data_IF_778740610720
#
_entry.id   IF_778740610720
#
_cell.length_a   1.000
_cell.length_b   1.000
_cell.length_c   1.000
_cell.angle_alpha   90.00
_cell.angle_beta   90.00
_cell.angle_gamma   90.00
#
_symmetry.space_group_name_H-M   'P 1'
#
loop_
_entity.id
_entity.type
_entity.pdbx_description
1 polymer ?
#
# COMPACT_ATOMS: atom_id res chain seq x y z
N UNK A 1 -30.19 -9.20 1.07
CA UNK A 1 -28.91 -9.41 0.94
C UNK A 1 -28.45 -9.02 -0.58
N UNK A 2 -28.64 -10.04 -1.57
CA UNK A 2 -28.21 -9.72 -3.23
C UNK A 2 -28.03 -8.01 -3.39
N UNK A 3 -28.77 -7.80 -3.16
CA UNK A 3 -28.94 -6.47 -4.10
C UNK A 3 -27.82 -5.33 -2.96
N UNK A 4 -27.80 -5.76 -2.03
CA UNK A 4 -26.54 -4.84 -0.88
C UNK A 4 -25.06 -5.36 -1.68
N UNK A 5 -24.75 -6.39 -1.44
CA UNK A 5 -23.92 -6.73 -1.81
C UNK A 5 -23.44 -6.29 -3.24
N UNK A 6 -24.36 -6.32 -4.81
CA UNK A 6 -24.21 -5.59 -5.27
C UNK A 6 -23.96 -4.38 -5.66
N UNK A 7 -24.58 -3.64 -4.61
CA UNK A 7 -24.56 -1.81 -4.61
C UNK A 7 -22.98 -1.89 -4.14
N UNK A 8 -22.98 -2.55 -2.99
CA UNK A 8 -21.07 -2.50 -2.37
C UNK A 8 -20.43 -2.95 -3.21
N UNK A 9 -20.29 -3.92 -4.38
CA UNK A 9 -19.38 -4.07 -5.48
C UNK A 9 -19.63 -3.07 -6.20
N UNK A 10 -20.21 -2.70 -6.66
CA UNK A 10 -20.19 -1.41 -7.82
C UNK A 10 -19.38 -0.31 -6.95
N UNK A 11 -20.00 -0.18 -5.74
CA UNK A 11 -19.03 0.92 -5.22
C UNK A 11 -17.79 0.74 -5.18
N UNK A 12 -17.38 -0.62 -4.62
CA UNK A 12 -16.27 -1.17 -4.32
C UNK A 12 -14.78 -1.09 -5.53
N UNK A 13 -15.60 -1.37 -6.84
CA UNK A 13 -14.98 -1.16 -8.04
C UNK A 13 -14.52 0.23 -8.42
N UNK A 14 -15.59 1.44 -8.19
CA UNK A 14 -15.71 2.76 -8.22
C UNK A 14 -14.54 3.23 -7.89
N UNK A 15 -14.53 2.80 -6.20
CA UNK A 15 -13.39 3.80 -4.98
C UNK A 15 -12.36 3.19 -6.05
N UNK A 16 -12.00 1.95 -6.36
CA UNK A 16 -10.62 1.31 -6.68
C UNK A 16 -9.84 1.77 -7.90
N UNK A 17 -11.06 2.48 -9.06
CA UNK A 17 -10.33 2.62 -9.70
C UNK A 17 -10.25 4.31 -9.73
N UNK A 18 -11.22 4.43 -9.21
CA UNK A 18 -11.27 6.32 -8.72
C UNK A 18 -9.66 6.69 -7.94
N UNK A 19 -9.82 5.61 -7.11
CA UNK A 19 -8.46 6.10 -5.69
C UNK A 19 -7.05 5.97 -6.78
N UNK A 20 -6.98 4.44 -7.36
CA UNK A 20 -6.06 4.66 -8.38
C UNK A 20 -5.29 5.54 -9.60
N UNK A 21 -6.23 6.04 -10.41
CA UNK A 21 -6.37 6.69 -11.58
C UNK A 21 -5.92 8.45 -10.75
N UNK A 22 -6.38 8.68 -9.79
CA UNK A 22 -6.08 9.74 -9.05
C UNK A 22 -4.63 9.78 -8.35
N UNK A 23 -4.47 9.21 -7.67
CA UNK A 23 -2.91 8.84 -7.29
C UNK A 23 -1.97 9.20 -8.58
N UNK A 24 -2.43 8.99 -9.96
CA UNK A 24 -1.43 8.77 -11.00
C UNK A 24 -1.40 10.26 -11.21
N UNK A 25 -2.09 11.21 -10.70
CA UNK A 25 -2.73 12.51 -11.50
C UNK A 25 -1.61 13.51 -10.68
N UNK A 26 -1.13 13.43 -9.16
CA UNK A 26 -0.47 14.13 -8.50
C UNK A 26 1.18 13.71 -8.12
N UNK A 27 1.46 14.95 -8.37
CA UNK A 27 2.92 14.95 -7.53
C UNK A 27 3.44 14.99 -6.35
N UNK A 28 2.64 15.94 -5.36
CA UNK A 28 2.82 15.84 -3.82
C UNK A 28 2.05 14.55 -3.46
N UNK A 29 3.46 13.71 -2.67
CA UNK A 29 3.26 12.69 -1.49
C UNK A 29 2.35 12.41 -1.06
N UNK A 30 1.64 13.12 0.12
CA UNK A 30 0.44 13.35 0.62
C UNK A 30 -0.66 12.89 -0.30
N UNK A 31 -0.87 13.96 -1.31
CA UNK A 31 -2.33 13.27 -2.02
C UNK A 31 -2.23 12.17 -2.86
N UNK A 32 -1.09 11.53 -3.13
CA UNK A 32 -0.89 10.23 -3.67
C UNK A 32 -1.07 9.20 -2.72
N UNK A 33 -0.51 9.24 -1.38
CA UNK A 33 -0.86 8.18 -0.46
C UNK A 33 -2.75 8.32 -0.09
N UNK A 34 -3.01 9.62 0.05
CA UNK A 34 -4.25 10.18 0.17
C UNK A 34 -5.30 8.93 -0.42
N UNK A 35 -4.88 9.43 -1.74
CA UNK A 35 -5.78 8.92 -2.76
C UNK A 35 -5.78 7.24 -3.25
N UNK A 36 -4.41 6.84 -2.65
CA UNK A 36 -4.13 5.32 -2.68
C UNK A 36 -4.82 4.67 -1.68
N UNK A 37 -5.08 5.40 -0.76
CA UNK A 37 -5.67 4.94 0.63
C UNK A 37 -7.66 4.60 0.10
N UNK A 38 -7.95 5.56 -0.72
CA UNK A 38 -9.72 5.25 -0.99
C UNK A 38 -9.54 4.12 -2.06
N UNK A 39 -8.35 3.75 -3.15
CA UNK A 39 -8.52 2.43 -3.62
C UNK A 39 -8.47 1.38 -2.54
N UNK A 40 -6.99 1.34 -1.80
CA UNK A 40 -7.37 0.01 -0.87
C UNK A 40 -8.52 -0.34 -0.22
N UNK A 41 -9.25 0.81 0.84
CA UNK A 41 -10.42 0.61 1.14
C UNK A 41 -11.76 0.05 -0.11
N UNK A 42 -11.37 0.43 -1.31
CA UNK A 42 -12.24 -0.55 -2.14
C UNK A 42 -11.92 -1.95 -2.53
N UNK A 43 -10.70 -2.16 -1.46
CA UNK A 43 -10.38 -4.17 -2.09
C UNK A 43 -11.31 -4.43 -0.42
N UNK A 44 -11.01 -3.66 -0.05
CA UNK A 44 -11.75 -4.15 1.72
C UNK A 44 -13.00 -4.66 1.51
N UNK A 45 -13.95 -3.21 0.70
CA UNK A 45 -15.21 -3.04 0.73
C UNK A 45 -15.82 -4.17 -0.99
N UNK A 46 -15.12 -4.68 -1.38
CA UNK A 46 -14.69 -5.08 -2.90
C UNK A 46 -14.50 -7.24 -1.84
N UNK A 47 -13.77 -7.47 -1.23
CA UNK A 47 -13.54 -8.49 -0.70
C UNK A 47 -14.77 -9.24 0.54
N UNK A 48 -15.78 -8.06 0.80
CA UNK A 48 -17.27 -8.32 1.34
C UNK A 48 -18.03 -8.79 1.07
N UNK A 49 -18.23 -7.88 -0.33
CA UNK A 49 -19.04 -7.49 -1.72
C UNK A 49 -19.07 -9.06 -2.41
N UNK A 50 -17.53 -9.89 -2.05
CA UNK A 50 -17.87 -11.15 -3.06
C UNK A 50 -18.36 -12.11 -1.92
N UNK A 51 -18.62 -12.25 -0.97
CA UNK A 51 -19.82 -12.80 -0.01
C UNK A 51 -19.46 -14.24 -0.10
N UNK A 52 -17.69 -14.30 -0.12
CA UNK A 52 -17.67 -16.03 0.87
C UNK A 52 -16.49 -16.13 1.53
N UNK A 53 -15.83 -17.09 1.67
CA UNK A 53 -14.43 -16.68 3.19
C UNK A 53 -13.74 -16.55 2.51
N UNK A 54 -12.94 -17.02 1.21
CA UNK A 54 -11.85 -16.38 0.28
C UNK A 54 -11.44 -14.89 0.74
N UNK A 55 -13.56 -14.02 0.03
CA UNK A 55 -13.08 -12.87 -0.27
C UNK A 55 -13.24 -11.92 1.38
N UNK A 56 -13.68 -12.65 2.45
CA UNK A 56 -13.90 -11.98 3.84
C UNK A 56 -12.35 -12.04 4.17
N UNK A 57 -11.78 -13.56 3.71
CA UNK A 57 -10.27 -13.17 4.60
C UNK A 57 -9.56 -12.36 3.69
N UNK A 58 -9.57 -12.37 2.95
CA UNK A 58 -8.38 -11.21 2.02
C UNK A 58 -9.21 -9.75 2.37
N UNK A 59 -10.24 -10.05 3.20
CA UNK A 59 -10.64 -8.77 3.29
C UNK A 59 -9.77 -8.12 4.66
N UNK A 60 -10.07 -9.11 5.65
CA UNK A 60 -9.73 -9.05 7.11
C UNK A 60 -7.90 -9.16 6.85
N UNK A 61 -7.29 -9.77 6.12
CA UNK A 61 -5.97 -9.41 5.84
C UNK A 61 -5.54 -8.09 5.25
N UNK A 62 -6.43 -7.92 4.52
CA UNK A 62 -6.18 -6.46 3.95
C UNK A 62 -6.64 -5.59 4.80
N UNK A 63 -6.94 -5.02 5.59
CA UNK A 63 -7.24 -4.26 6.69
C UNK A 63 -6.00 -4.48 8.00
N UNK A 64 -5.57 -5.27 7.92
CA UNK A 64 -4.50 -5.47 8.42
C UNK A 64 -3.09 -4.57 7.98
N UNK A 65 -2.64 -5.12 6.52
CA UNK A 65 -1.96 -4.95 5.89
C UNK A 65 -1.67 -3.31 5.81
N UNK A 66 -2.95 -3.09 5.51
CA UNK A 66 -3.15 -1.74 4.72
C UNK A 66 -3.06 -0.44 6.27
N UNK A 67 -3.66 -1.04 7.30
CA UNK A 67 -3.03 -0.64 8.60
C UNK A 67 -1.35 -0.18 7.81
N UNK A 68 -0.40 -1.04 8.35
CA UNK A 68 0.63 -0.88 8.62
C UNK A 68 1.41 -0.57 7.46
N UNK A 69 1.21 -0.73 5.83
CA UNK A 69 1.82 -0.05 4.93
C UNK A 69 1.11 1.59 4.54
N UNK A 70 -0.11 1.93 5.36
CA UNK A 70 -0.32 2.96 5.49
C UNK A 70 0.10 4.87 6.32
N UNK A 71 0.64 3.14 7.64
CA UNK A 71 0.91 4.01 8.68
C UNK A 71 2.53 4.21 8.51
N UNK A 72 2.98 3.32 7.91
CA UNK A 72 4.40 3.44 7.32
C UNK A 72 4.56 4.67 7.03
N UNK A 73 4.18 4.35 5.40
CA UNK A 73 4.14 5.40 4.52
C UNK A 73 3.99 6.85 4.97
N UNK A 74 2.74 6.95 5.58
CA UNK A 74 2.74 8.60 6.63
C UNK A 74 3.30 9.03 7.13
N UNK A 75 4.24 8.19 7.90
CA UNK A 75 5.52 8.77 9.33
C UNK A 75 6.70 9.09 8.14
N UNK A 76 6.94 8.08 7.03
CA UNK A 76 7.92 8.54 5.85
C UNK A 76 7.41 10.03 5.07
N UNK A 77 6.28 10.15 5.33
CA UNK A 77 6.06 11.70 4.49
C UNK A 77 6.11 12.33 5.73
N UNK A 78 6.05 12.54 6.90
CA UNK A 78 5.80 13.31 8.09
C UNK A 78 7.51 13.69 8.17
N UNK A 79 8.16 12.58 7.88
CA UNK A 79 9.81 12.49 8.62
C UNK A 79 10.05 13.22 7.42
N UNK A 80 9.86 13.24 6.00
CA UNK A 80 10.60 13.57 4.96
C UNK A 80 10.24 15.57 5.27
N UNK A 81 8.85 16.02 5.57
CA UNK A 81 8.50 17.10 5.57
C UNK A 81 9.21 17.66 6.48
N UNK A 82 9.05 17.14 7.60
CA UNK A 82 9.99 17.41 9.19
C UNK A 82 11.44 17.71 8.84
N UNK A 83 12.61 16.90 8.02
CA UNK A 83 13.73 17.34 7.68
C UNK A 83 14.09 18.28 6.84
N UNK A 84 13.37 17.83 5.79
CA UNK A 84 13.80 18.64 4.75
C UNK A 84 12.58 19.84 3.96
N UNK A 85 11.47 20.04 4.68
CA UNK A 85 10.17 20.92 4.17
C UNK A 85 9.46 19.97 2.63
N UNK A 86 9.95 19.01 2.73
CA UNK A 86 9.45 18.82 0.78
C UNK A 86 8.06 18.03 0.98
N UNK A 87 7.16 18.25 0.08
CA UNK A 87 6.37 17.20 -0.43
C UNK A 87 5.87 17.07 -1.24
N UNK A 88 6.56 17.42 -2.64
CA UNK A 88 6.73 17.04 -4.10
C UNK A 88 7.43 16.00 -4.30
N UNK A 89 7.20 14.45 -4.89
CA UNK A 89 8.02 13.59 -4.91
C UNK A 89 9.14 14.23 -5.98
N UNK A 90 9.30 15.35 -6.64
CA UNK A 90 10.06 15.82 -7.66
C UNK A 90 11.23 16.38 -6.47
N UNK A 91 11.62 16.36 -5.59
CA UNK A 91 12.29 16.63 -4.37
C UNK A 91 13.08 15.58 -3.98
N UNK A 92 12.55 14.50 -4.25
CA UNK A 92 13.12 13.04 -3.51
C UNK A 92 14.32 12.85 -4.16
N UNK A 93 15.14 13.58 -5.29
CA UNK A 93 16.38 13.28 -5.89
C UNK A 93 17.97 12.91 -4.45
N UNK A 94 18.06 11.71 -4.83
CA UNK A 94 19.36 11.04 -4.32
C UNK A 94 18.56 10.53 -2.78
N UNK A 95 17.22 10.57 -2.33
CA UNK A 95 16.84 10.37 -1.34
C UNK A 95 17.65 8.70 -0.58
N UNK A 96 17.64 7.80 -1.68
CA UNK A 96 18.13 6.62 -1.19
C UNK A 96 19.94 6.73 -0.25
N UNK A 97 20.46 8.03 -1.19
CA UNK A 97 21.82 8.17 -0.34
C UNK A 97 21.56 8.83 0.89
N UNK A 98 20.77 9.73 1.06
CA UNK A 98 20.63 10.76 2.12
C UNK A 98 20.04 9.96 3.04
N UNK A 99 19.24 9.32 3.05
CA UNK A 99 18.17 8.40 4.19
C UNK A 99 17.75 7.41 3.57
N UNK A 100 18.97 5.82 3.81
CA UNK A 100 18.89 4.62 2.93
C UNK A 100 17.88 3.89 3.95
N UNK A 101 18.14 4.18 5.35
CA UNK A 101 16.91 3.28 5.88
C UNK A 101 15.56 3.73 6.01
N UNK A 102 15.43 4.99 5.91
CA UNK A 102 13.51 5.41 5.20
C UNK A 102 13.15 5.29 3.65
N UNK A 103 14.21 5.36 3.08
CA UNK A 103 13.75 5.21 1.64
C UNK A 103 13.95 3.61 1.61
N UNK A 104 14.61 2.69 2.49
CA UNK A 104 14.44 1.08 2.24
C UNK A 104 12.82 0.89 2.71
N UNK A 105 12.38 1.55 3.68
CA UNK A 105 11.08 1.44 4.42
C UNK A 105 9.94 2.19 3.21
N UNK A 106 10.22 3.05 2.87
CA UNK A 106 9.34 3.54 1.49
C UNK A 106 9.57 2.14 0.52
N UNK A 107 10.57 1.87 0.05
CA UNK A 107 10.31 0.35 -1.03
C UNK A 107 9.76 -0.23 -0.54
N UNK A 108 9.97 -1.29 0.73
CA UNK A 108 8.89 -2.04 1.68
C UNK A 108 7.51 -1.73 1.56
N UNK A 109 7.12 -0.66 1.74
CA UNK A 109 5.63 -0.38 1.96
C UNK A 109 5.55 -0.14 0.39
N UNK A 110 5.92 0.35 -0.31
CA UNK A 110 5.52 0.40 -2.28
C UNK A 110 5.33 -0.64 -2.36
N UNK A 111 6.05 -1.72 -2.38
CA UNK A 111 6.17 -3.00 -3.05
C UNK A 111 4.89 -3.75 -2.76
N UNK A 112 4.43 -3.81 -1.16
CA UNK A 112 3.78 -4.12 -0.35
C UNK A 112 2.43 -3.83 -1.32
N UNK A 113 2.02 -2.41 -1.23
CA UNK A 113 1.16 -1.66 -1.68
C UNK A 113 0.70 -1.86 -3.04
N UNK A 114 1.70 -2.48 -3.94
CA UNK A 114 1.81 -2.77 -5.32
C UNK A 114 1.22 -4.50 -5.59
N UNK A 115 1.72 -4.96 -4.11
CA UNK A 115 0.98 -6.46 -4.09
C UNK A 115 2.37 -7.64 -5.25
N UNK A 116 3.64 -7.23 -4.41
CA UNK A 116 4.51 -8.22 -4.60
C UNK A 116 4.47 -9.32 -3.70
N UNK A 117 4.85 -10.55 -3.61
CA UNK A 117 5.66 -11.38 -2.78
C UNK A 117 6.86 -10.89 -2.64
N UNK A 118 6.86 -10.92 -1.31
CA UNK A 118 6.50 -11.90 0.07
C UNK A 118 5.72 -10.39 0.78
N UNK A 119 5.55 -9.58 0.80
CA UNK A 119 4.63 -8.71 1.44
C UNK A 119 3.20 -9.20 1.62
N UNK A 120 2.72 -8.63 2.62
CA UNK A 120 1.64 -8.63 2.90
C UNK A 120 0.26 -8.34 2.14
N UNK A 121 0.74 -7.56 1.11
CA UNK A 121 -0.06 -7.10 0.24
C UNK A 121 -1.21 -7.50 -0.96
N UNK A 122 0.56 -8.62 -0.94
CA UNK A 122 0.16 -9.41 -2.24
C UNK A 122 -0.84 -10.82 -2.04
N UNK A 123 -0.46 -11.16 -0.39
CA UNK A 123 -1.30 -12.18 0.02
C UNK A 123 -2.97 -11.86 0.09
N UNK A 124 -3.17 -10.47 1.06
CA UNK A 124 -4.27 -10.04 0.69
C UNK A 124 -5.11 -9.82 -0.83
N UNK A 125 -4.72 -9.43 -1.40
CA UNK A 125 -5.15 -9.66 -2.71
C UNK A 125 -5.22 -10.81 -3.58
N UNK A 126 -4.42 -12.02 -3.26
CA UNK A 126 -4.42 -12.95 -3.51
C UNK A 126 -6.10 -13.64 -3.16
N UNK A 127 -5.96 -13.72 -1.78
CA UNK A 127 -7.55 -14.37 -1.28
C UNK A 127 -8.34 -13.74 -2.24
N UNK A 128 -8.73 -12.40 -2.42
CA UNK A 128 -9.47 -11.43 -2.84
C UNK A 128 -9.71 -12.50 -4.10
N UNK A 129 -8.50 -12.48 -5.13
CA UNK A 129 -8.52 -13.19 -6.53
C UNK A 129 -9.37 -14.18 -6.15
N UNK A 130 -9.11 -15.35 -5.47
CA UNK A 130 -9.78 -16.39 -5.02
C UNK A 130 -11.00 -16.40 -5.11
N UNK A 131 -11.38 -15.66 -4.02
CA UNK A 131 -12.66 -15.64 -4.02
C UNK A 131 -13.66 -15.06 -4.69
N UNK A 132 -13.33 -14.34 -5.94
CA UNK A 132 -13.53 -14.11 -6.65
C UNK A 132 -13.73 -14.73 -8.04
N UNK A 133 -12.81 -15.64 -8.22
CA UNK A 133 -12.71 -16.41 -9.03
C UNK A 133 -13.99 -17.81 -8.57
N UNK A 134 -13.82 -18.33 -7.34
CA UNK A 134 -14.66 -19.11 -6.73
C UNK A 134 -15.98 -18.93 -6.99
N UNK A 135 -16.82 -17.27 -7.02
CA UNK A 135 -17.85 -16.67 -6.95
C UNK A 135 -17.88 -16.41 -8.32
N UNK A 136 -17.46 -16.23 -9.52
CA UNK A 136 -17.50 -16.49 -11.08
C UNK A 136 -17.87 -14.85 -11.45
N UNK A 137 -17.33 -14.03 -10.36
CA UNK A 137 -17.06 -12.51 -10.38
C UNK A 137 -15.52 -11.78 -11.07
N UNK A 138 -15.27 -12.69 -12.42
CA UNK A 138 -14.17 -12.45 -12.60
C UNK A 138 -13.63 -10.69 -13.06
N UNK A 139 -14.83 -9.70 -13.33
CA UNK A 139 -14.73 -8.44 -13.33
C UNK A 139 -14.50 -8.05 -12.07
N UNK A 140 -14.30 -8.48 -11.08
CA UNK A 140 -13.46 -7.96 -9.53
C UNK A 140 -12.05 -8.68 -9.88
N UNK A 141 -11.29 -9.88 -10.54
CA UNK A 141 -10.54 -10.21 -10.93
C UNK A 141 -9.21 -9.14 -11.81
N UNK A 142 -10.04 -8.13 -13.08
CA UNK A 142 -9.85 -7.53 -14.14
C UNK A 142 -9.16 -6.42 -13.40
N UNK A 143 -10.66 -6.11 -12.35
CA UNK A 143 -9.80 -4.75 -11.68
C UNK A 143 -8.70 -4.82 -10.36
N UNK A 144 -8.58 -5.76 -9.76
CA UNK A 144 -7.55 -6.15 -8.93
C UNK A 144 -6.12 -5.99 -9.37
N UNK A 145 -6.10 -6.50 -10.89
CA UNK A 145 -5.29 -6.71 -11.94
C UNK A 145 -4.84 -5.01 -12.33
N UNK A 146 -5.62 -4.27 -13.06
CA UNK A 146 -5.44 -3.16 -13.17
C UNK A 146 -5.32 -2.19 -12.10
N UNK A 147 -5.79 -2.72 -11.26
CA UNK A 147 -5.26 -1.24 -10.32
C UNK A 147 -4.05 -1.50 -9.41
N UNK A 148 -3.73 -2.77 -9.50
CA UNK A 148 -2.22 -3.17 -9.14
C UNK A 148 -1.02 -2.64 -9.74
N UNK A 149 -1.55 -2.75 -11.59
CA UNK A 149 -1.11 -1.90 -12.68
C UNK A 149 -0.45 -0.36 -12.06
N UNK A 150 -1.71 0.27 -11.97
CA UNK A 150 -1.76 1.45 -11.87
C UNK A 150 -1.21 1.86 -10.32
N UNK A 151 -1.18 1.16 -9.77
CA UNK A 151 -0.40 0.84 -7.99
C UNK A 151 1.22 0.89 -8.35
N UNK A 152 2.01 0.00 -9.04
CA UNK A 152 2.71 -0.11 -9.92
C UNK A 152 3.89 1.13 -10.49
N UNK A 153 2.92 2.02 -11.51
CA UNK A 153 3.31 3.41 -11.93
C UNK A 153 3.16 4.11 -11.02
N UNK A 154 2.37 4.51 -10.53
CA UNK A 154 2.64 5.97 -9.43
C UNK A 154 4.03 5.28 -7.97
N UNK A 155 3.76 4.26 -7.82
CA UNK A 155 5.17 3.80 -7.23
C UNK A 155 6.20 4.18 -7.72
N UNK A 156 6.59 3.47 -9.05
CA UNK A 156 7.39 3.25 -9.88
C UNK A 156 8.21 4.79 -10.08
N UNK A 157 7.34 6.06 -10.37
CA UNK A 157 7.22 7.27 -10.56
C UNK A 157 8.35 8.09 -8.92
N UNK A 158 7.79 7.38 -8.05
CA UNK A 158 7.93 7.69 -6.54
C UNK A 158 9.57 7.44 -6.56
N UNK A 159 10.26 5.43 -6.66
CA UNK A 159 11.38 5.18 -6.80
C UNK A 159 12.23 5.82 -8.21
N UNK A 160 11.69 6.15 -9.35
CA UNK A 160 12.05 6.46 -10.33
C UNK A 160 13.01 8.35 -9.37
N UNK A 161 12.32 9.18 -9.00
CA UNK A 161 12.46 10.06 -8.05
C UNK A 161 13.73 10.31 -7.11
N UNK A 162 13.65 8.93 -6.59
CA UNK A 162 14.25 8.78 -5.31
C UNK A 162 15.63 8.29 -5.43
N UNK A 163 15.53 7.33 -7.13
CA UNK A 163 17.06 6.87 -7.50
C UNK A 163 17.97 7.72 -8.29
N UNK A 164 17.39 8.94 -8.99
CA UNK A 164 17.50 9.76 -9.58
C UNK A 164 18.26 10.80 -9.00
N UNK A 165 19.22 11.35 -9.81
CA UNK A 165 19.40 12.75 -9.65
C UNK A 165 18.54 14.02 -9.43
N UNK A 166 18.77 14.53 -8.43
CA UNK A 166 17.82 16.07 -8.68
C UNK A 166 18.06 17.04 -10.37
N UNK A 167 16.70 17.77 -10.37
CA UNK A 167 16.90 18.49 -11.79
C UNK A 167 17.91 19.44 -11.18
N UNK A 168 18.59 19.88 -12.27
CA UNK A 168 19.75 20.71 -12.32
C UNK A 168 20.15 22.36 -11.59
N UNK A 169 18.15 22.10 -11.76
CA UNK A 169 17.91 23.59 -11.06
C UNK A 169 17.78 23.50 -9.52
N UNK A 170 17.80 22.54 -8.65
CA UNK A 170 17.63 22.58 -7.24
C UNK A 170 18.92 22.13 -6.86
N UNK A 171 20.11 22.21 -7.70
CA UNK A 171 21.17 21.11 -7.39
C UNK A 171 22.23 22.12 -6.27
N UNK A 172 22.13 23.47 -6.70
CA UNK A 172 22.97 24.20 -5.67
C UNK A 172 22.87 24.08 -4.37
N UNK A 173 21.41 24.32 -3.86
CA UNK A 173 21.31 24.16 -2.58
C UNK A 173 21.26 23.01 -1.91
N UNK A 174 21.10 21.83 -2.89
CA UNK A 174 20.90 20.46 -2.76
C UNK A 174 22.14 19.67 -2.32
N UNK A 175 23.58 20.03 -3.50
CA UNK A 175 24.56 19.25 -3.60
C UNK A 175 25.51 20.05 -2.44
N UNK A 176 25.50 20.73 -1.47
CA UNK A 176 26.57 21.38 -0.66
C UNK A 176 26.22 20.56 0.82
N UNK A 177 25.34 19.57 0.59
CA UNK A 177 25.56 18.59 2.03
C UNK A 177 24.96 16.87 1.40
N UNK A 178 25.33 16.62 0.20
CA UNK A 178 24.86 15.55 -0.74
C UNK A 178 25.73 14.31 0.04
N UNK A 179 26.82 14.51 0.72
CA UNK A 179 27.43 13.64 0.72
C UNK A 179 27.54 12.97 2.35
N UNK A 180 26.61 13.51 3.15
CA UNK A 180 26.43 13.23 4.51
C UNK A 180 24.94 12.55 5.10
N UNK A 181 25.07 11.32 5.28
CA UNK A 181 24.14 10.78 5.92
C UNK A 181 22.90 11.47 6.70
N UNK A 182 21.89 11.63 6.00
CA UNK A 182 21.03 12.46 6.93
C UNK A 182 19.63 12.14 7.59
N UNK A 183 20.16 10.63 8.17
CA UNK A 183 19.04 9.84 8.59
C UNK A 183 18.01 10.30 9.64
N UNK A 184 16.88 9.86 9.98
CA UNK A 184 15.93 10.58 10.93
C UNK A 184 16.04 10.12 12.05
N UNK A 185 16.16 10.97 13.68
CA UNK A 185 16.47 10.49 15.42
C UNK A 185 15.83 9.24 15.05
N UNK A 186 15.91 8.30 15.94
CA UNK A 186 15.52 6.97 16.44
C UNK A 186 13.89 7.13 16.97
N UNK A 187 13.60 8.08 17.19
CA UNK A 187 12.30 8.25 17.84
C UNK A 187 10.72 8.17 16.88
N UNK A 188 11.97 8.28 15.36
CA UNK A 188 10.81 8.69 14.55
C UNK A 188 11.09 7.38 13.13
N UNK A 189 12.65 6.45 13.63
CA UNK A 189 12.79 5.04 12.82
C UNK A 189 12.15 4.36 13.30
N UNK A 190 11.80 4.37 14.67
CA UNK A 190 11.42 2.96 15.56
C UNK A 190 9.92 2.88 15.28
N UNK A 191 9.06 3.89 14.92
CA UNK A 191 7.94 3.39 14.20
C UNK A 191 7.72 2.90 12.78
N UNK A 192 8.54 3.50 11.81
CA UNK A 192 8.46 3.02 10.80
C UNK A 192 9.32 1.54 10.06
N UNK A 193 10.04 1.32 11.66
CA UNK A 193 10.97 -0.08 11.11
C UNK A 193 9.50 -1.17 11.92
N UNK A 194 8.90 -0.90 12.92
CA UNK A 194 7.93 -1.68 13.53
C UNK A 194 6.71 -1.90 12.11
N UNK A 195 6.50 -0.74 11.38
CA UNK A 195 5.76 -0.88 10.49
C UNK A 195 5.90 -1.87 9.01
N UNK A 196 7.42 -1.17 8.72
CA UNK A 196 8.04 -2.64 7.98
C UNK A 196 7.84 -3.86 8.19
N UNK A 197 8.73 -4.16 9.66
CA UNK A 197 8.66 -5.51 10.18
C UNK A 197 7.24 -6.30 10.39
N UNK A 198 5.96 -5.31 10.60
CA UNK A 198 4.99 -5.86 10.41
C UNK A 198 4.14 -6.53 9.06
N UNK A 199 4.69 -5.33 7.82
CA UNK A 199 4.69 -5.62 6.54
C UNK A 199 5.14 -6.82 6.19
N UNK A 200 6.22 -7.29 6.63
CA UNK A 200 7.01 -8.28 5.93
C UNK A 200 6.62 -9.44 7.03
N UNK A 201 6.05 -9.45 8.19
CA UNK A 201 5.86 -10.37 9.13
C UNK A 201 4.31 -11.07 9.03
N UNK A 202 3.44 -10.60 8.57
CA UNK A 202 2.55 -10.72 7.79
C UNK A 202 2.47 -11.33 6.69
N UNK A 203 3.36 -11.08 5.81
CA UNK A 203 3.56 -11.30 4.55
C UNK A 203 3.85 -13.10 4.84
N UNK A 204 5.20 -13.14 5.90
CA UNK A 204 5.70 -14.88 5.89
C UNK A 204 4.54 -15.34 6.47
N UNK A 205 3.97 -14.79 7.79
CA UNK A 205 2.99 -15.88 8.76
C UNK A 205 1.93 -15.71 8.38
N UNK A 206 1.51 -15.12 6.81
CA UNK A 206 -0.19 -15.29 6.46
C UNK A 206 -0.73 -16.39 6.25
N UNK A 207 -0.25 -17.76 6.22
CA UNK A 207 -0.76 -19.05 6.30
C UNK A 207 -1.20 -19.03 7.70
N UNK A 208 -0.19 -18.79 8.66
CA UNK A 208 -0.60 -19.55 10.29
C UNK A 208 -1.74 -17.87 10.85
N UNK A 209 -1.91 -16.83 10.23
CA UNK A 209 -2.72 -15.82 11.21
C UNK A 209 -4.25 -16.59 10.04
N UNK A 210 -4.41 -17.20 8.89
CA UNK A 210 -5.84 -17.37 8.36
C UNK A 210 -5.94 -18.87 8.96
N UNK A 211 -5.16 -19.56 9.56
CA UNK A 211 -5.69 -21.31 9.50
C UNK A 211 -6.13 -21.13 10.78
N UNK A 212 -4.98 -19.93 11.85
CA UNK A 212 -5.00 -20.13 13.27
C UNK A 212 -6.05 -19.10 13.61
N UNK A 213 -6.63 -18.24 13.62
CA UNK A 213 -7.35 -17.30 13.80
C UNK A 213 -8.69 -17.09 12.80
N UNK A 214 -8.59 -16.84 11.53
CA UNK A 214 -9.32 -16.81 10.91
C UNK A 214 -10.65 -17.37 10.60
N UNK A 215 -9.90 -18.91 10.27
CA UNK A 215 -10.49 -20.25 10.00
C UNK A 215 -11.84 -20.72 11.12
N UNK A 216 -11.15 -20.59 12.91
CA UNK A 216 -11.89 -20.28 13.33
C UNK A 216 -13.30 -19.35 13.48
N UNK A 217 -12.97 -18.30 13.78
CA UNK A 217 -14.02 -16.87 13.73
C UNK A 217 -14.62 -16.88 12.53
N UNK A 218 -14.16 -17.19 11.31
CA UNK A 218 -14.85 -17.07 10.26
C UNK A 218 -15.48 -18.23 9.56
N UNK A 219 -15.46 -19.38 10.32
CA UNK A 219 -16.49 -20.61 10.17
C UNK A 219 -17.62 -20.78 10.52
N UNK A 220 -17.41 -20.11 11.65
CA UNK A 220 -18.72 -19.80 12.37
C UNK A 220 -19.77 -18.49 11.96
N UNK A 221 -19.29 -17.74 11.52
CA UNK A 221 -20.01 -16.71 10.89
C UNK A 221 -20.76 -17.39 9.31
N UNK A 222 -20.40 -18.33 8.79
CA UNK A 222 -20.84 -18.99 7.51
C UNK A 222 -21.95 -20.23 7.88
N UNK A 223 -21.04 -20.65 8.97
CA UNK A 223 -22.30 -21.82 10.01
C UNK A 223 -23.69 -21.18 9.97
N UNK A 224 -24.21 -19.97 10.16
CA UNK A 224 -24.83 -19.39 10.88
C UNK A 224 -25.76 -18.50 9.95
#
# INVERSE_FOLDING_TARGET
MKIFFGILGVLAVCGILYGSLKALKYDTYNKILAYSSVGQVGYIAMGIAIGNYFGLAGAVLHIVSHAFMKTGLFYTSGALKYRFGVHDISSFGQLYRKMPITGAAIVIFALSMIGLPPFAGFFSKWYLAMGAIETGKYLYVAVLVISSLLNAIYFFRIFERMFMDPPKELGDQYLDNSRRKVELPWNMLIPIGVCAAGVIGIGLFQSYILTGILKTTLLEVFLL
#
